data_IF_742343860657
#
_entry.id   IF_742343860657
#
_cell.length_a   1.000
_cell.length_b   1.000
_cell.length_c   1.000
_cell.angle_alpha   90.00
_cell.angle_beta   90.00
_cell.angle_gamma   90.00
#
_symmetry.space_group_name_H-M   'P 1'
#
loop_
_entity.id
_entity.type
_entity.pdbx_description
1 polymer ?
#
# COMPACT_ATOMS: atom_id res chain seq x y z
N UNK A 1 -72.41 4.84 -16.94
CA UNK A 1 -71.27 5.59 -17.55
C UNK A 1 -71.16 6.04 -16.62
N UNK A 2 -69.93 6.94 -16.66
CA UNK A 2 -69.09 7.66 -15.70
C UNK A 2 -68.31 7.45 -14.15
N UNK A 3 -67.18 6.94 -14.28
CA UNK A 3 -66.06 7.78 -13.07
C UNK A 3 -65.95 6.23 -11.81
N UNK A 4 -65.60 5.35 -12.51
CA UNK A 4 -64.60 4.60 -11.93
C UNK A 4 -63.14 5.10 -12.06
N UNK A 5 -63.22 6.34 -10.99
CA UNK A 5 -61.51 7.34 -11.18
C UNK A 5 -61.06 7.15 -9.83
N UNK A 6 -60.50 5.97 -9.33
CA UNK A 6 -59.79 5.65 -7.99
C UNK A 6 -59.00 5.07 -8.32
N UNK A 7 -58.07 4.58 -9.21
CA UNK A 7 -56.87 3.79 -9.67
C UNK A 7 -55.52 5.17 -8.75
N UNK A 8 -55.86 5.51 -7.76
CA UNK A 8 -54.48 6.11 -7.10
C UNK A 8 -53.73 5.30 -6.34
N UNK A 9 -52.00 5.23 -7.07
CA UNK A 9 -51.20 4.48 -6.60
C UNK A 9 -51.43 3.46 -5.95
N UNK A 10 -51.04 2.00 -6.49
CA UNK A 10 -50.63 0.86 -5.93
C UNK A 10 -49.41 1.58 -4.86
N UNK A 11 -49.11 1.09 -3.84
CA UNK A 11 -47.86 1.37 -3.38
C UNK A 11 -47.00 0.15 -3.70
N UNK A 12 -46.02 0.51 -5.04
CA UNK A 12 -44.97 -0.41 -5.40
C UNK A 12 -44.23 -0.99 -4.08
N UNK A 13 -44.56 -2.27 -3.41
CA UNK A 13 -43.53 -2.70 -1.75
C UNK A 13 -42.55 -1.99 -1.87
N UNK A 14 -41.88 -1.51 -1.23
CA UNK A 14 -40.64 -0.78 -0.88
C UNK A 14 -39.65 -1.74 -0.77
N UNK A 15 -40.54 -2.93 -0.11
CA UNK A 15 -39.54 -4.94 0.21
C UNK A 15 -38.49 -4.66 -0.79
N UNK A 16 -38.54 -4.78 -2.26
CA UNK A 16 -37.55 -4.99 -2.79
C UNK A 16 -36.33 -4.03 -3.30
N UNK A 17 -36.90 -2.84 -2.75
CA UNK A 17 -35.76 -1.74 -2.08
C UNK A 17 -35.17 -1.86 -1.54
N UNK A 18 -35.75 -2.08 -0.01
CA UNK A 18 -35.13 -1.82 1.17
C UNK A 18 -34.20 -3.56 1.35
N UNK A 19 -34.69 -5.08 0.73
CA UNK A 19 -34.00 -6.15 0.17
C UNK A 19 -32.34 -5.65 -0.17
N UNK A 20 -32.67 -4.68 -1.38
CA UNK A 20 -31.11 -4.46 -1.89
C UNK A 20 -30.40 -3.56 -1.59
N UNK A 21 -31.26 -2.72 -0.24
CA UNK A 21 -30.46 -1.52 0.42
C UNK A 21 -29.79 -2.22 1.47
N UNK A 22 -30.00 -3.37 1.94
CA UNK A 22 -29.52 -4.26 2.60
C UNK A 22 -28.10 -5.14 2.32
N UNK A 23 -28.58 -5.65 1.35
CA UNK A 23 -27.23 -6.74 0.16
C UNK A 23 -26.25 -5.59 0.00
N UNK A 24 -26.52 -4.25 -0.36
CA UNK A 24 -25.55 -3.29 -0.42
C UNK A 24 -24.98 -2.79 0.72
N UNK A 25 -25.62 -2.47 1.67
CA UNK A 25 -25.02 -2.15 3.18
C UNK A 25 -24.23 -3.34 3.66
N UNK A 26 -24.52 -4.58 3.60
CA UNK A 26 -23.62 -5.88 3.96
C UNK A 26 -22.50 -5.59 2.71
N UNK A 27 -22.78 -5.43 1.68
CA UNK A 27 -21.68 -5.68 0.23
C UNK A 27 -20.36 -4.42 0.76
N UNK A 28 -21.43 -3.06 1.38
CA UNK A 28 -20.33 -2.11 1.56
C UNK A 28 -19.25 -2.22 3.08
N UNK A 29 -20.43 -2.39 3.99
CA UNK A 29 -19.31 -3.07 4.94
C UNK A 29 -18.19 -4.46 4.85
N UNK A 30 -18.61 -5.18 3.91
CA UNK A 30 -17.49 -6.03 3.95
C UNK A 30 -15.94 -5.47 2.89
N UNK A 31 -16.37 -4.76 1.88
CA UNK A 31 -15.44 -3.74 1.43
C UNK A 31 -14.51 -2.58 2.13
N UNK A 32 -15.58 -2.05 2.99
CA UNK A 32 -14.75 -1.36 3.86
C UNK A 32 -13.47 -1.99 4.56
N UNK A 33 -14.15 -2.92 5.30
CA UNK A 33 -13.66 -4.19 6.21
C UNK A 33 -12.28 -4.43 5.31
N UNK A 34 -12.26 -4.90 4.24
CA UNK A 34 -11.34 -5.20 3.24
C UNK A 34 -10.28 -4.53 2.93
N UNK A 35 -10.61 -3.03 2.66
CA UNK A 35 -9.90 -1.58 2.64
C UNK A 35 -8.98 -1.32 3.61
N UNK A 36 -9.28 -1.71 5.04
CA UNK A 36 -8.81 -1.28 6.01
C UNK A 36 -7.83 -2.89 5.97
N UNK A 37 -8.09 -3.79 5.57
CA UNK A 37 -6.87 -4.80 5.88
C UNK A 37 -5.91 -4.54 4.71
N UNK A 38 -6.14 -4.06 3.49
CA UNK A 38 -5.09 -4.13 2.29
C UNK A 38 -4.57 -2.65 3.02
N UNK A 39 -4.65 -1.61 3.63
CA UNK A 39 -4.35 -0.41 4.26
C UNK A 39 -3.23 -0.81 4.75
N UNK A 40 -3.41 -1.65 6.13
CA UNK A 40 -2.44 -2.12 7.08
C UNK A 40 -1.61 -2.65 6.26
N UNK A 41 -1.13 -3.71 5.10
CA UNK A 41 -0.71 -4.42 4.66
C UNK A 41 -0.06 -3.98 3.74
N UNK A 42 -0.46 -3.01 2.90
CA UNK A 42 0.50 -1.78 2.47
C UNK A 42 1.48 -0.92 3.29
N UNK A 43 1.12 -0.50 4.14
CA UNK A 43 1.74 -0.03 5.07
C UNK A 43 3.20 -1.12 5.98
N UNK A 44 2.55 -2.06 5.82
CA UNK A 44 3.44 -2.75 6.31
C UNK A 44 4.92 -3.29 5.25
N UNK A 45 4.36 -3.07 3.90
CA UNK A 45 5.10 -3.72 2.97
C UNK A 45 5.56 -2.52 2.44
N UNK A 46 5.45 -1.53 2.48
CA UNK A 46 6.35 -0.08 2.20
C UNK A 46 7.37 0.35 3.66
N UNK A 47 7.43 -0.36 4.55
CA UNK A 47 8.26 0.15 5.94
C UNK A 47 9.17 -0.98 5.47
N UNK A 48 8.57 -2.17 5.06
CA UNK A 48 9.99 -3.17 4.75
C UNK A 48 10.68 -2.94 3.71
N UNK A 49 10.13 -2.13 2.87
CA UNK A 49 10.58 -1.60 1.31
C UNK A 49 11.43 -0.58 1.69
N UNK A 50 11.37 0.42 2.53
CA UNK A 50 12.27 1.59 3.21
C UNK A 50 13.45 0.79 4.10
N UNK A 51 13.43 -0.67 5.02
CA UNK A 51 14.02 -0.73 5.38
C UNK A 51 14.92 -1.64 4.54
N UNK A 52 14.77 -2.09 3.48
CA UNK A 52 15.31 -3.03 2.52
C UNK A 52 16.32 -2.01 1.74
N UNK A 53 15.62 -0.91 1.33
CA UNK A 53 16.24 0.44 0.89
C UNK A 53 18.05 0.79 1.89
N UNK A 54 17.60 0.92 2.70
CA UNK A 54 19.12 1.54 3.70
C UNK A 54 19.61 0.62 4.00
N UNK A 55 19.63 -0.82 3.79
CA UNK A 55 19.87 -2.19 3.82
C UNK A 55 21.02 -2.31 2.26
N UNK A 56 20.27 -1.68 1.16
CA UNK A 56 21.25 -2.27 -0.11
C UNK A 56 21.82 -0.94 -0.48
N UNK A 57 21.50 0.11 0.17
CA UNK A 57 22.45 1.86 0.64
C UNK A 57 23.96 1.35 1.39
N UNK A 58 23.65 0.32 2.81
CA UNK A 58 24.53 0.27 3.28
C UNK A 58 25.45 -1.09 2.22
N UNK A 59 24.81 -1.75 1.76
CA UNK A 59 26.16 -2.57 1.24
C UNK A 59 26.44 -1.90 0.05
N UNK A 60 25.98 -1.45 -0.37
CA UNK A 60 27.02 -0.35 -1.82
C UNK A 60 27.80 0.73 -1.48
N UNK A 61 27.53 1.08 0.06
CA UNK A 61 29.26 1.58 0.38
C UNK A 61 29.69 0.89 1.08
N UNK A 62 29.72 -0.11 1.58
CA UNK A 62 30.69 -1.02 2.00
C UNK A 62 31.26 -1.91 0.76
N UNK A 63 30.76 -2.22 -0.43
CA UNK A 63 31.28 -2.77 -1.75
C UNK A 63 32.11 -1.34 -2.22
N UNK A 64 32.13 -0.38 -2.15
CA UNK A 64 33.12 0.88 -2.63
C UNK A 64 33.66 0.85 -1.33
N UNK A 65 33.78 0.44 -0.12
CA UNK A 65 35.35 0.96 0.82
C UNK A 65 35.96 0.15 0.10
N UNK A 66 35.19 -1.88 -0.07
CA UNK A 66 36.29 -2.53 -0.34
C UNK A 66 37.10 -2.63 -1.23
N UNK A 67 36.61 -2.10 -2.57
CA UNK A 67 37.20 -1.69 -4.02
C UNK A 67 38.26 -0.62 -3.46
N UNK A 68 38.16 0.71 -2.79
CA UNK A 68 38.67 1.50 -2.67
C UNK A 68 40.10 1.20 -1.88
N UNK A 69 39.78 -0.09 -0.98
CA UNK A 69 40.99 -0.96 -0.19
C UNK A 69 42.06 -1.55 -1.39
N UNK A 70 41.21 -2.27 -2.43
CA UNK A 70 41.95 -2.85 -3.27
C UNK A 70 42.90 -1.72 -4.19
N UNK A 71 42.18 -1.01 -4.60
CA UNK A 71 42.98 0.24 -6.11
C UNK A 71 43.83 0.72 -4.64
N UNK A 72 44.24 1.29 -3.32
CA UNK A 72 45.33 1.57 -2.74
C UNK A 72 46.34 1.09 -2.85
N UNK A 73 46.92 0.79 -3.65
CA UNK A 73 48.63 0.31 -3.71
C UNK A 73 49.43 0.89 -2.84
N UNK A 74 50.14 0.12 -1.88
CA UNK A 74 51.26 0.34 -0.87
C UNK A 74 52.11 1.23 -0.76
N UNK A 75 52.52 1.30 -2.68
CA UNK A 75 53.69 1.72 -3.39
C UNK A 75 53.68 3.69 -3.45
N UNK A 76 52.44 3.50 -3.13
CA UNK A 76 52.05 5.14 -3.53
C UNK A 76 52.15 5.84 -2.17
N UNK A 77 52.92 4.94 -0.85
CA UNK A 77 53.17 5.77 0.09
C UNK A 77 54.36 6.86 -0.01
N UNK A 78 54.05 8.39 0.48
CA UNK A 78 55.73 8.50 0.13
C UNK A 78 56.77 8.11 1.30
N UNK A 79 58.10 8.42 1.07
CA UNK A 79 58.84 7.42 1.83
C UNK A 79 59.20 8.39 3.54
N UNK A 80 59.18 7.55 4.21
CA UNK A 80 59.33 8.27 5.66
C UNK A 80 60.31 9.67 5.56
N UNK A 81 59.69 10.41 6.41
CA UNK A 81 60.98 11.53 6.11
C UNK A 81 62.02 10.74 7.59
N UNK A 82 63.06 11.34 7.11
CA UNK A 82 64.64 10.76 7.42
C UNK A 82 64.98 11.94 8.27
N UNK A 83 65.14 11.75 9.71
CA UNK A 83 65.21 12.61 10.50
C UNK A 83 67.41 12.29 10.67
#
# INVERSE_FOLDING_TARGET
>A
MASDLFGLTTPVPDEPLEQRLVELETRLAFQEHALGELSDALAESRAESQRNAILLQHLLEDLRKVRSSLDSDPADEPPPPHY
#
